data_IF_102495424583
#
_entry.id   IF_102495424583
#
_cell.length_a   1.000
_cell.length_b   1.000
_cell.length_c   1.000
_cell.angle_alpha   90.00
_cell.angle_beta   90.00
_cell.angle_gamma   90.00
#
_symmetry.space_group_name_H-M   'P 1'
#
loop_
_entity.id
_entity.type
_entity.pdbx_description
1 polymer ?
#
# COMPACT_ATOMS: atom_id res chain seq x y z
N UNK A 1 63.71 26.79 -34.81
CA UNK A 1 62.32 27.32 -33.81
C UNK A 1 61.40 26.11 -33.88
N UNK A 2 61.19 25.09 -33.65
CA UNK A 2 60.57 24.03 -33.38
C UNK A 2 59.33 23.84 -32.41
N UNK A 3 57.76 24.26 -32.35
CA UNK A 3 57.06 24.16 -31.82
C UNK A 3 56.18 22.97 -31.81
N UNK A 4 56.38 22.07 -30.29
CA UNK A 4 55.87 20.98 -30.38
C UNK A 4 54.46 21.28 -30.07
N UNK A 5 53.45 20.98 -30.92
CA UNK A 5 51.73 20.87 -29.92
C UNK A 5 51.72 19.68 -29.24
N UNK A 6 51.65 19.68 -28.12
CA UNK A 6 51.41 18.21 -27.30
C UNK A 6 49.79 18.54 -27.57
N UNK A 7 49.30 17.74 -28.63
CA UNK A 7 47.94 16.52 -28.14
C UNK A 7 47.69 16.25 -27.00
N UNK A 8 47.03 16.42 -25.74
CA UNK A 8 46.60 15.63 -24.60
C UNK A 8 45.34 15.59 -24.76
N UNK A 9 45.15 14.17 -25.71
CA UNK A 9 43.96 13.41 -25.91
C UNK A 9 43.25 12.97 -24.60
N UNK A 10 42.11 13.64 -24.46
CA UNK A 10 41.59 13.54 -23.08
C UNK A 10 40.40 11.92 -23.05
N UNK A 11 40.86 11.05 -22.82
CA UNK A 11 39.99 9.81 -22.64
C UNK A 11 38.87 9.66 -21.95
N UNK A 12 37.68 10.25 -22.35
CA UNK A 12 36.84 10.10 -21.32
C UNK A 12 36.25 8.95 -21.18
N UNK A 13 36.77 8.13 -19.96
CA UNK A 13 36.07 6.65 -19.94
C UNK A 13 34.47 6.87 -19.43
N UNK A 14 33.94 6.66 -19.94
CA UNK A 14 32.39 6.48 -19.85
C UNK A 14 31.95 4.99 -19.17
N UNK A 15 31.79 5.20 -17.62
CA UNK A 15 31.70 4.65 -16.68
C UNK A 15 30.51 4.61 -17.02
N UNK A 16 29.82 3.27 -17.88
CA UNK A 16 28.38 2.31 -18.01
C UNK A 16 28.52 1.51 -16.51
N UNK A 17 27.54 2.51 -15.34
CA UNK A 17 26.76 2.07 -14.31
C UNK A 17 25.45 1.21 -15.14
N UNK A 18 26.02 -0.22 -14.79
CA UNK A 18 24.73 -0.95 -15.02
C UNK A 18 24.34 -1.44 -14.02
N UNK A 19 22.55 -0.79 -13.86
CA UNK A 19 22.02 -0.50 -12.91
C UNK A 19 21.37 -2.35 -13.15
N UNK A 20 21.87 -3.09 -11.75
CA UNK A 20 21.33 -4.69 -12.01
C UNK A 20 19.87 -3.88 -11.07
N UNK A 21 18.51 -3.99 -12.13
CA UNK A 21 17.89 -3.89 -11.40
C UNK A 21 17.02 -5.32 -11.08
N UNK A 22 17.11 -5.79 -9.85
CA UNK A 22 16.99 -6.88 -8.99
C UNK A 22 15.20 -7.26 -9.77
N UNK A 23 14.95 -7.74 -10.33
CA UNK A 23 13.49 -8.59 -10.25
C UNK A 23 13.18 -8.73 -9.33
N UNK A 24 12.51 -8.24 -8.69
CA UNK A 24 12.14 -8.50 -7.09
C UNK A 24 11.05 -9.85 -7.37
N UNK A 25 11.43 -10.53 -6.76
CA UNK A 25 10.98 -12.47 -6.95
C UNK A 25 9.94 -12.46 -5.90
N UNK A 26 8.63 -12.75 -6.45
CA UNK A 26 7.36 -12.86 -6.04
C UNK A 26 7.41 -13.51 -4.86
N UNK A 27 6.48 -12.87 -3.94
CA UNK A 27 6.56 -13.70 -2.38
C UNK A 27 4.85 -13.88 -2.48
N UNK A 28 4.51 -15.33 -2.32
CA UNK A 28 3.09 -15.89 -2.17
C UNK A 28 2.49 -15.01 -1.31
N UNK A 29 1.12 -14.52 -1.17
CA UNK A 29 0.24 -13.96 -0.12
C UNK A 29 -0.74 -14.90 0.29
N UNK A 30 -1.56 -14.39 1.48
CA UNK A 30 -2.75 -15.12 1.56
C UNK A 30 -3.89 -14.69 0.63
N UNK A 31 -4.79 -15.48 0.15
CA UNK A 31 -5.85 -15.03 -1.15
C UNK A 31 -5.42 -15.57 -2.17
N UNK A 32 -3.64 -15.65 -2.87
CA UNK A 32 -3.54 -16.74 -3.62
C UNK A 32 -3.41 -17.68 -3.97
N UNK A 33 -3.88 -18.55 -4.94
CA UNK A 33 -4.05 -19.75 -5.70
C UNK A 33 -2.96 -20.43 -6.52
N UNK A 34 -2.56 -21.22 -5.57
CA UNK A 34 -1.05 -22.46 -5.92
C UNK A 34 -1.82 -23.67 -6.84
N UNK A 35 -1.19 -23.79 -7.94
CA UNK A 35 -1.29 -25.06 -8.23
C UNK A 35 0.23 -25.90 -8.18
N UNK A 36 -0.50 -27.02 -7.64
CA UNK A 36 0.77 -28.10 -6.94
C UNK A 36 0.41 -29.24 -7.99
N UNK A 37 1.87 -29.81 -8.19
CA UNK A 37 2.01 -30.67 -9.36
C UNK A 37 2.94 -31.87 -8.59
N UNK A 38 2.12 -33.16 -8.83
CA UNK A 38 3.67 -34.12 -8.08
C UNK A 38 3.86 -35.51 -9.38
N UNK A 39 4.94 -35.65 -9.81
CA UNK A 39 5.07 -36.03 -10.79
C UNK A 39 4.96 -37.60 -10.83
N UNK A 40 5.48 -38.13 -9.96
CA UNK A 40 5.29 -39.34 -9.20
C UNK A 40 4.36 -40.19 -8.97
N UNK A 41 3.28 -38.95 -8.35
CA UNK A 41 1.70 -39.30 -7.60
C UNK A 41 0.57 -38.00 -8.06
N UNK A 42 -0.21 -38.18 -9.55
CA UNK A 42 -0.88 -37.35 -10.08
C UNK A 42 -2.53 -37.33 -8.95
N UNK A 43 -2.43 -38.13 -7.90
CA UNK A 43 -3.63 -37.99 -6.98
C UNK A 43 -3.44 -36.63 -6.18
N UNK A 44 -2.23 -36.39 -6.19
CA UNK A 44 -1.85 -35.24 -5.22
C UNK A 44 -2.13 -33.50 -6.10
N UNK A 45 -2.12 -33.94 -7.18
CA UNK A 45 -2.48 -32.73 -8.50
C UNK A 45 -3.16 -32.06 -7.53
N UNK A 46 -3.42 -30.84 -7.33
CA UNK A 46 -4.65 -29.84 -7.16
C UNK A 46 -4.31 -28.03 -7.29
N UNK A 47 -5.02 -27.41 -7.34
CA UNK A 47 -5.33 -26.21 -6.94
C UNK A 47 -5.52 -25.75 -5.42
N UNK A 48 -4.30 -25.33 -4.78
CA UNK A 48 -5.04 -24.74 -3.75
C UNK A 48 -4.67 -23.28 -2.90
N UNK A 49 -5.79 -22.94 -2.01
CA UNK A 49 -5.98 -21.30 -1.95
C UNK A 49 -5.38 -21.12 -0.37
N UNK A 50 -4.45 -20.15 -0.49
CA UNK A 50 -3.18 -19.71 0.51
C UNK A 50 -4.26 -18.92 1.57
N UNK A 51 -4.81 -19.87 2.70
CA UNK A 51 -5.58 -19.28 3.80
C UNK A 51 -5.04 -18.02 4.29
N UNK A 52 -5.97 -17.43 4.77
CA UNK A 52 -5.61 -15.82 5.37
C UNK A 52 -4.64 -16.19 6.87
N UNK A 53 -4.06 -17.31 7.46
CA UNK A 53 -3.03 -17.54 8.15
C UNK A 53 -1.51 -17.98 7.25
N UNK A 54 -1.65 -17.73 6.47
CA UNK A 54 -0.54 -17.50 5.50
C UNK A 54 -0.01 -18.91 4.90
N UNK A 55 -1.16 -20.03 5.42
CA UNK A 55 -0.73 -21.73 4.94
C UNK A 55 -1.40 -22.06 3.68
N UNK A 56 -1.49 -23.48 3.05
CA UNK A 56 -1.64 -24.42 2.46
C UNK A 56 -2.06 -25.24 2.82
N UNK A 57 -2.79 -26.47 2.80
CA UNK A 57 -3.08 -27.31 2.79
C UNK A 57 -3.19 -28.45 1.78
N UNK A 58 -2.32 -29.80 1.88
CA UNK A 58 -2.09 -30.92 0.89
C UNK A 58 -2.44 -32.08 1.54
N UNK A 59 -3.09 -33.17 1.24
CA UNK A 59 -2.79 -34.19 1.52
C UNK A 59 -1.79 -35.14 1.84
N UNK A 60 -1.23 -35.70 2.83
CA UNK A 60 -0.11 -36.18 3.07
C UNK A 60 1.32 -35.09 3.69
N UNK A 61 1.51 -33.63 3.35
CA UNK A 61 1.88 -33.06 4.31
C UNK A 61 0.96 -32.22 4.98
N UNK A 62 0.08 -32.12 5.61
CA UNK A 62 -0.29 -31.09 6.67
C UNK A 62 -0.49 -29.81 6.00
N UNK A 63 -0.30 -28.89 6.89
CA UNK A 63 -0.47 -27.61 6.37
C UNK A 63 0.83 -26.84 6.75
N UNK A 64 1.54 -26.76 5.61
CA UNK A 64 2.57 -25.84 4.87
C UNK A 64 2.01 -24.37 4.80
N UNK A 65 3.37 -23.34 5.22
CA UNK A 65 3.60 -22.13 5.36
C UNK A 65 3.90 -22.03 4.49
N UNK A 66 3.02 -21.04 3.24
CA UNK A 66 3.58 -20.39 1.97
C UNK A 66 3.65 -18.76 1.99
N UNK A 67 2.90 -18.37 2.56
CA UNK A 67 2.96 -16.67 2.75
C UNK A 67 4.42 -16.18 3.13
N UNK A 68 4.98 -15.55 1.85
CA UNK A 68 6.49 -14.34 2.60
C UNK A 68 7.37 -15.55 1.77
N UNK A 69 6.86 -16.63 1.29
CA UNK A 69 7.80 -17.36 0.25
C UNK A 69 7.80 -17.32 -1.17
N UNK A 70 8.89 -17.72 -1.73
CA UNK A 70 8.73 -17.94 -3.13
C UNK A 70 8.00 -19.39 -3.83
N UNK A 71 7.86 -19.55 -4.89
CA UNK A 71 7.52 -20.67 -5.31
C UNK A 71 8.22 -21.71 -5.45
N UNK A 72 9.59 -21.39 -5.35
CA UNK A 72 10.79 -22.67 -5.32
C UNK A 72 10.89 -22.76 -3.94
N UNK A 73 10.59 -21.74 -2.51
CA UNK A 73 10.71 -22.14 -1.28
C UNK A 73 9.87 -23.57 -1.17
N UNK A 74 8.29 -22.67 -1.18
CA UNK A 74 7.21 -24.14 -0.99
C UNK A 74 7.63 -24.75 -1.80
N UNK A 75 8.21 -25.22 -2.86
CA UNK A 75 8.72 -26.55 -3.64
C UNK A 75 9.39 -27.33 -2.85
N UNK A 76 10.43 -26.20 -1.93
CA UNK A 76 11.34 -27.43 -0.95
C UNK A 76 10.68 -27.79 -0.21
N UNK A 77 9.98 -26.68 0.27
CA UNK A 77 9.13 -27.45 1.47
C UNK A 77 8.40 -28.80 1.42
N UNK A 78 7.80 -28.74 0.22
CA UNK A 78 6.81 -29.85 0.55
C UNK A 78 7.61 -31.02 -0.26
N UNK A 79 8.17 -31.20 -1.15
CA UNK A 79 9.57 -31.61 -1.70
C UNK A 79 9.90 -33.07 -0.23
N UNK A 80 10.78 -31.74 0.73
CA UNK A 80 10.82 -32.51 1.98
C UNK A 80 10.10 -33.39 2.92
N UNK A 81 8.75 -32.46 2.72
CA UNK A 81 7.66 -32.78 3.55
C UNK A 81 6.96 -34.32 3.16
N UNK A 82 6.60 -34.54 1.30
CA UNK A 82 6.51 -35.70 1.09
C UNK A 82 7.61 -36.99 1.01
N UNK A 83 8.65 -36.65 1.30
CA UNK A 83 9.37 -37.57 0.63
C UNK A 83 9.50 -38.64 1.68
N UNK A 84 9.20 -38.27 2.88
CA UNK A 84 8.58 -39.59 3.81
C UNK A 84 7.49 -40.65 3.37
N UNK A 85 6.67 -40.01 2.55
CA UNK A 85 5.79 -41.53 1.76
C UNK A 85 5.83 -41.88 0.41
N UNK A 86 7.65 -40.96 0.18
CA UNK A 86 7.72 -42.10 -1.07
C UNK A 86 9.38 -42.41 -1.34
N UNK A 87 9.44 -43.52 -1.96
CA UNK A 87 10.61 -44.41 -2.03
C UNK A 87 11.90 -43.34 -2.11
N UNK A 88 11.76 -42.72 -2.82
CA UNK A 88 12.50 -41.23 -3.10
C UNK A 88 12.42 -40.18 -3.31
N UNK A 89 12.76 -39.05 -2.65
CA UNK A 89 12.00 -37.67 -2.73
C UNK A 89 11.36 -37.26 -4.08
N UNK A 90 10.10 -37.20 -4.08
CA UNK A 90 9.35 -36.24 -5.34
C UNK A 90 9.61 -35.56 -6.20
N UNK A 91 9.32 -35.16 -7.00
CA UNK A 91 9.37 -34.01 -8.03
C UNK A 91 8.08 -33.11 -7.76
N UNK A 92 8.50 -32.27 -6.78
CA UNK A 92 6.80 -30.96 -6.93
C UNK A 92 7.58 -29.93 -7.74
N UNK A 93 6.47 -29.52 -8.20
CA UNK A 93 6.06 -28.20 -9.02
C UNK A 93 5.01 -27.39 -8.47
N UNK A 94 4.99 -26.33 -8.43
CA UNK A 94 4.71 -25.30 -7.68
C UNK A 94 4.59 -24.00 -8.57
N UNK A 95 3.58 -23.40 -8.81
CA UNK A 95 2.87 -22.20 -10.02
C UNK A 95 1.96 -21.74 -9.10
N UNK A 96 2.05 -20.51 -9.75
CA UNK A 96 0.81 -19.18 -9.30
C UNK A 96 -0.44 -19.80 -10.62
N UNK A 97 -1.15 -20.23 -10.19
CA UNK A 97 -2.62 -20.10 -10.77
C UNK A 97 -3.42 -18.75 -11.03
N UNK A 98 -3.50 -17.94 -9.37
CA UNK A 98 -4.37 -16.65 -9.16
C UNK A 98 -3.55 -16.11 -8.42
N UNK A 99 -3.39 -14.78 -8.40
CA UNK A 99 -3.09 -13.50 -7.47
C UNK A 99 -4.16 -13.40 -6.44
N UNK A 100 -4.10 -13.17 -5.72
CA UNK A 100 -4.71 -12.66 -4.65
C UNK A 100 -5.45 -11.63 -5.09
N UNK A 101 -6.87 -11.16 -5.10
CA UNK A 101 -7.39 -9.57 -5.48
C UNK A 101 -7.10 -8.69 -4.56
N UNK A 102 -6.51 -7.60 -5.61
CA UNK A 102 -5.57 -6.64 -4.45
C UNK A 102 -7.02 -5.72 -4.00
N UNK A 103 -6.12 -6.17 -2.65
CA UNK A 103 -7.61 -5.12 -1.14
C UNK A 103 -7.34 -3.91 -1.85
N UNK A 104 -8.83 -3.23 -2.32
CA UNK A 104 -8.76 -1.61 -2.37
C UNK A 104 -8.41 -1.07 -1.12
N UNK A 105 -7.73 0.16 -1.05
CA UNK A 105 -7.43 0.50 -0.05
C UNK A 105 -8.37 1.01 0.77
N UNK A 106 -8.78 0.50 1.99
CA UNK A 106 -9.61 1.04 2.73
C UNK A 106 -9.63 2.76 3.26
N UNK A 107 -10.79 3.24 2.56
CA UNK A 107 -11.24 4.82 2.73
C UNK A 107 -12.00 4.90 3.79
N UNK A 108 -12.44 6.12 4.58
CA UNK A 108 -13.39 6.52 4.85
C UNK A 108 -14.12 7.64 4.14
N UNK A 109 -15.26 7.91 4.48
CA UNK A 109 -15.72 9.01 3.75
C UNK A 109 -15.87 10.14 4.74
N UNK A 110 -15.25 11.31 4.60
CA UNK A 110 -15.95 12.74 5.23
C UNK A 110 -16.34 13.67 4.40
N UNK A 111 -17.10 14.29 4.66
CA UNK A 111 -18.29 15.58 3.86
C UNK A 111 -17.46 17.12 4.13
N UNK A 112 -17.36 17.43 3.08
CA UNK A 112 -16.80 19.00 3.18
C UNK A 112 -18.09 20.32 2.75
N UNK A 113 -17.93 20.92 3.20
CA UNK A 113 -19.51 21.70 3.08
C UNK A 113 -19.20 23.11 3.14
N UNK A 114 -19.48 24.49 2.51
CA UNK A 114 -19.35 25.35 2.13
C UNK A 114 -18.29 26.20 1.19
N UNK A 115 -17.28 27.07 1.60
CA UNK A 115 -15.99 27.65 1.18
C UNK A 115 -14.73 26.70 1.22
N UNK A 116 -15.16 25.06 1.07
CA UNK A 116 -13.97 24.28 0.28
C UNK A 116 -13.19 24.91 -0.63
N UNK A 117 -12.43 23.96 -1.63
CA UNK A 117 -11.97 24.38 -3.15
C UNK A 117 -12.40 22.77 -3.52
N UNK A 118 -12.68 21.57 -2.63
CA UNK A 118 -14.00 20.88 -3.36
C UNK A 118 -14.11 20.56 -2.01
N UNK A 119 -15.98 20.36 -2.52
CA UNK A 119 -16.36 20.23 -1.64
C UNK A 119 -17.78 18.75 -2.11
N UNK A 120 -18.71 18.42 -1.33
CA UNK A 120 -19.24 16.78 -0.93
C UNK A 120 -18.52 15.92 -0.22
N UNK A 121 -18.43 14.42 -0.64
CA UNK A 121 -17.92 13.38 -0.45
C UNK A 121 -16.34 13.50 -0.47
N UNK A 122 -15.64 13.63 0.05
CA UNK A 122 -14.23 13.13 -0.16
C UNK A 122 -13.63 11.87 0.49
N UNK A 123 -13.25 10.58 -0.49
CA UNK A 123 -12.62 9.62 0.95
C UNK A 123 -10.70 9.69 0.82
N UNK A 124 -11.02 9.76 1.82
CA UNK A 124 -9.42 9.55 3.07
C UNK A 124 -9.46 8.34 3.40
N UNK A 125 -7.99 8.02 3.41
CA UNK A 125 -7.41 7.00 4.05
C UNK A 125 -8.05 6.95 5.23
N UNK A 126 -7.94 5.55 6.21
CA UNK A 126 -8.36 5.40 7.97
C UNK A 126 -6.65 6.15 8.50
N UNK A 127 -7.18 7.05 9.57
CA UNK A 127 -6.14 7.66 10.52
C UNK A 127 -5.68 9.32 9.88
N UNK A 128 -5.98 9.77 8.90
CA UNK A 128 -5.75 11.17 8.48
C UNK A 128 -6.22 11.69 9.24
N UNK A 129 -5.19 12.69 9.18
CA UNK A 129 -5.49 14.14 10.87
C UNK A 129 -6.18 15.19 9.49
N UNK A 130 -6.62 16.15 10.27
CA UNK A 130 -7.67 17.52 9.91
C UNK A 130 -6.88 17.82 8.80
N UNK A 131 -5.55 18.48 9.42
CA UNK A 131 -4.34 19.10 8.48
C UNK A 131 -4.48 18.17 6.75
N UNK A 132 -4.36 17.04 7.05
CA UNK A 132 -4.15 16.42 5.55
C UNK A 132 -5.40 16.47 5.09
N UNK A 133 -6.53 16.10 5.54
CA UNK A 133 -7.62 16.28 5.46
C UNK A 133 -7.89 17.37 4.18
N UNK A 134 -7.74 18.50 4.89
CA UNK A 134 -7.65 19.64 4.61
C UNK A 134 -6.94 20.18 3.20
N UNK A 135 -5.67 19.65 3.07
CA UNK A 135 -4.58 19.85 2.08
C UNK A 135 -5.54 18.20 0.75
N UNK A 136 -6.09 17.30 1.19
CA UNK A 136 -6.71 16.62 0.07
C UNK A 136 -7.85 17.47 -0.52
N UNK A 137 -8.50 18.12 0.10
CA UNK A 137 -9.68 18.47 -0.51
C UNK A 137 -9.46 20.13 -1.44
N UNK A 138 -8.35 20.35 -1.21
CA UNK A 138 -7.48 21.63 -1.86
C UNK A 138 -7.43 22.78 -1.01
N UNK A 139 -7.95 22.33 0.35
CA UNK A 139 -7.83 23.78 0.96
C UNK A 139 -9.30 24.51 1.38
N UNK A 140 -9.52 25.84 1.62
CA UNK A 140 -10.14 26.80 1.05
C UNK A 140 -10.58 27.83 0.27
N UNK A 141 -11.51 28.28 -0.24
CA UNK A 141 -11.64 29.60 -0.88
C UNK A 141 -11.61 30.56 -0.37
N UNK A 142 -11.19 31.95 -1.28
CA UNK A 142 -10.62 33.17 -0.91
C UNK A 142 -12.11 33.84 0.25
N UNK A 143 -13.21 33.11 0.02
CA UNK A 143 -14.30 33.57 0.91
C UNK A 143 -14.51 32.93 2.25
N UNK A 144 -13.72 31.97 2.33
CA UNK A 144 -13.52 31.26 3.62
C UNK A 144 -13.25 31.63 4.93
N UNK A 145 -14.69 31.63 6.02
CA UNK A 145 -13.99 32.11 7.78
C UNK A 145 -13.11 30.72 8.14
N UNK A 146 -12.13 30.69 7.34
CA UNK A 146 -10.65 29.74 8.54
C UNK A 146 -11.04 29.84 9.88
N UNK A 147 -10.91 30.73 10.83
CA UNK A 147 -11.16 30.97 11.87
C UNK A 147 -12.37 30.69 12.65
N UNK A 148 -13.35 30.22 11.61
CA UNK A 148 -14.86 29.42 12.38
C UNK A 148 -15.46 28.19 11.78
N UNK A 149 -13.84 27.16 11.09
CA UNK A 149 -14.30 25.76 10.81
C UNK A 149 -14.88 25.06 12.06
N UNK A 150 -16.25 24.34 11.46
CA UNK A 150 -16.56 23.14 12.38
C UNK A 150 -16.61 21.72 11.82
N UNK A 151 -16.02 21.15 12.64
CA UNK A 151 -16.20 19.91 12.69
C UNK A 151 -16.95 19.32 13.21
N UNK A 152 -18.57 18.66 12.69
CA UNK A 152 -19.15 18.02 12.90
C UNK A 152 -18.77 16.26 12.99
N UNK A 153 -19.26 15.70 13.97
CA UNK A 153 -18.86 13.98 14.60
C UNK A 153 -20.49 13.92 15.14
N UNK A 154 -21.18 13.43 14.64
CA UNK A 154 -22.52 13.01 15.05
C UNK A 154 -23.31 13.69 15.55
N UNK A 155 -23.60 13.84 17.43
CA UNK A 155 -23.90 15.51 17.72
C UNK A 155 -23.22 16.37 17.97
N UNK A 156 -22.00 15.99 18.17
CA UNK A 156 -21.20 17.22 18.78
C UNK A 156 -20.13 18.33 17.40
N UNK A 157 -20.57 19.10 17.91
CA UNK A 157 -19.73 20.30 17.47
C UNK A 157 -18.39 20.76 17.87
N UNK A 158 -17.73 20.92 16.50
CA UNK A 158 -16.24 21.69 17.64
C UNK A 158 -15.65 22.76 16.69
N UNK A 159 -15.35 23.46 16.97
CA UNK A 159 -14.64 25.04 16.22
C UNK A 159 -13.66 25.10 16.09
N UNK A 160 -12.73 25.27 15.20
CA UNK A 160 -11.44 24.72 14.56
C UNK A 160 -10.89 26.48 14.31
N UNK A 161 -9.94 27.19 14.27
CA UNK A 161 -9.28 28.04 14.16
C UNK A 161 -8.02 27.60 13.30
N UNK A 162 -7.94 27.67 12.21
CA UNK A 162 -7.29 26.98 11.36
C UNK A 162 -5.90 28.10 11.53
N UNK A 163 -6.19 29.71 11.68
CA UNK A 163 -4.66 30.20 11.52
C UNK A 163 -3.93 29.77 13.44
N UNK A 164 -4.95 29.46 14.16
CA UNK A 164 -4.02 28.31 15.16
C UNK A 164 -3.42 27.42 14.91
N UNK A 165 -3.75 26.49 14.40
CA UNK A 165 -3.29 25.23 13.53
C UNK A 165 -1.91 25.80 12.61
N UNK A 166 -2.13 26.34 12.01
CA UNK A 166 -0.72 27.20 11.16
C UNK A 166 0.35 27.72 11.82
N UNK A 167 -0.06 28.64 13.29
CA UNK A 167 0.95 29.33 13.83
C UNK A 167 1.76 28.33 15.01
N UNK A 168 0.99 27.29 15.05
CA UNK A 168 1.16 26.00 16.26
C UNK A 168 0.81 26.37 17.36
N UNK A 169 -0.21 27.18 17.48
CA UNK A 169 -0.85 27.57 18.70
C UNK A 169 -2.40 26.60 19.53
N UNK A 170 -2.55 25.71 18.71
CA UNK A 170 -3.49 24.72 18.29
C UNK A 170 -2.85 23.45 17.58
N UNK A 171 -3.54 22.35 18.71
CA UNK A 171 -3.20 20.67 18.37
C UNK A 171 -4.34 20.55 17.14
N UNK A 172 -5.79 21.39 17.33
CA UNK A 172 -6.59 20.86 16.97
C UNK A 172 -6.37 19.80 14.97
N UNK A 173 -5.41 20.68 14.62
CA UNK A 173 -4.64 20.09 13.42
C UNK A 173 -4.43 18.58 13.19
N UNK A 174 -4.04 17.60 14.52
CA UNK A 174 -3.58 16.43 14.84
C UNK A 174 -4.98 15.29 14.96
N UNK A 175 -6.16 16.04 15.08
CA UNK A 175 -7.90 15.90 15.28
C UNK A 175 -7.51 14.41 13.94
N UNK A 176 -7.27 13.06 14.29
CA UNK A 176 -7.70 12.37 13.35
C UNK A 176 -9.37 12.12 13.15
N UNK A 177 -10.01 12.07 11.61
CA UNK A 177 -10.59 12.01 11.12
C UNK A 177 -11.58 10.98 11.13
N UNK A 178 -12.88 10.63 11.04
CA UNK A 178 -13.65 9.37 11.46
C UNK A 178 -14.50 9.43 9.85
N UNK A 179 -15.03 8.12 9.78
CA UNK A 179 -15.42 7.90 8.79
C UNK A 179 -17.20 8.95 9.34
N UNK A 180 -17.85 9.22 8.17
CA UNK A 180 -18.82 10.46 8.49
C UNK A 180 -18.62 11.75 9.08
N UNK A 181 -17.51 12.37 9.37
CA UNK A 181 -17.36 13.53 10.10
C UNK A 181 -17.74 14.38 8.55
N UNK A 182 -18.35 15.92 9.27
CA UNK A 182 -18.62 16.72 8.08
C UNK A 182 -18.04 18.26 8.54
N UNK A 183 -17.21 18.92 7.57
CA UNK A 183 -16.36 19.71 7.41
C UNK A 183 -16.98 20.80 6.88
N UNK A 184 -17.45 22.09 7.60
CA UNK A 184 -18.00 22.75 7.56
C UNK A 184 -17.42 24.00 7.74
N UNK A 185 -17.03 24.73 6.63
CA UNK A 185 -17.01 26.06 6.19
C UNK A 185 -17.18 27.42 5.98
N UNK A 186 -17.93 28.20 6.75
CA UNK A 186 -18.46 28.93 6.48
C UNK A 186 -17.81 30.02 5.59
N UNK A 187 -18.96 30.88 4.69
CA UNK A 187 -18.20 31.95 4.38
C UNK A 187 -17.97 33.27 5.20
N UNK A 188 -17.03 33.90 5.07
CA UNK A 188 -16.20 35.09 5.31
C UNK A 188 -17.46 36.54 5.66
N UNK A 189 -17.67 37.15 6.89
CA UNK A 189 -19.01 37.88 7.29
C UNK A 189 -18.04 39.60 6.48
N UNK A 190 -19.00 40.07 6.23
CA UNK A 190 -18.07 41.83 5.60
C UNK A 190 -17.28 42.52 6.52
N UNK A 191 -17.10 42.03 7.61
CA UNK A 191 -16.14 42.96 8.96
C UNK A 191 -15.33 41.85 9.77
N UNK A 192 -15.05 40.98 8.82
CA UNK A 192 -13.76 39.44 9.26
C UNK A 192 -12.56 39.17 8.65
#
# INVERSE_FOLDING_TARGET
>A
MSRIVTLLGSFLTLMFFSTITFAQEYRVQPGDTLRIEVAEDASLNRVVLVAPDGRIALPGTGNVRASGLTTAQIQSALTSRLAASFVSPPSVFVGIEGLAPEQEPRTIGIFVVGEGVTVGRVEIEPGTNLMQAIAQFGGFTNFAAVKRIQLRRGSDVYTINYDSILDGSSDNGAVRMRDGDVIVIPQRKLFE
#
